data_IF_610202106428
#
_entry.id   IF_610202106428
#
_cell.length_a   1.000
_cell.length_b   1.000
_cell.length_c   1.000
_cell.angle_alpha   90.00
_cell.angle_beta   90.00
_cell.angle_gamma   90.00
#
_symmetry.space_group_name_H-M   'P 1'
#
loop_
_entity.id
_entity.type
_entity.pdbx_description
1 polymer ?
#
# COMPACT_ATOMS: atom_id res chain seq x y z
N UNK A 1 -8.50 -24.10 1.08
CA UNK A 1 -8.91 -23.99 2.65
C UNK A 1 -7.55 -23.64 3.56
N UNK A 2 -6.78 -24.30 2.59
CA UNK A 2 -5.13 -24.18 3.09
C UNK A 2 -4.58 -22.96 2.88
N UNK A 3 -4.82 -22.38 1.65
CA UNK A 3 -4.00 -21.17 1.29
C UNK A 3 -4.10 -20.03 2.06
N UNK A 4 -5.21 -19.79 2.44
CA UNK A 4 -5.72 -18.33 3.12
C UNK A 4 -4.62 -18.32 4.56
N UNK A 5 -4.30 -19.36 5.30
CA UNK A 5 -3.09 -19.21 6.19
C UNK A 5 -1.91 -19.39 5.99
N UNK A 6 -1.04 -19.36 4.84
CA UNK A 6 0.28 -19.13 4.70
C UNK A 6 0.47 -17.94 4.11
N UNK A 7 -0.68 -17.54 3.69
CA UNK A 7 -0.71 -15.49 3.24
C UNK A 7 -0.18 -14.86 4.64
N UNK A 8 -1.08 -15.01 5.56
CA UNK A 8 -1.16 -14.77 7.16
C UNK A 8 0.11 -14.51 7.67
N UNK A 9 0.90 -15.75 7.33
CA UNK A 9 2.22 -16.86 8.43
C UNK A 9 3.14 -15.60 7.56
N UNK A 10 2.92 -15.71 6.07
CA UNK A 10 4.30 -14.99 5.25
C UNK A 10 4.64 -13.78 5.83
N UNK A 11 3.24 -12.50 6.11
CA UNK A 11 3.18 -11.55 6.32
C UNK A 11 3.52 -11.27 7.89
N UNK A 12 2.91 -12.18 8.86
CA UNK A 12 3.81 -12.32 10.15
C UNK A 12 5.45 -12.43 9.91
N UNK A 13 6.11 -12.70 9.24
CA UNK A 13 7.26 -13.57 9.33
C UNK A 13 8.15 -11.79 8.99
N UNK A 14 7.52 -12.07 7.80
CA UNK A 14 8.09 -10.50 7.18
C UNK A 14 8.17 -9.32 8.03
N UNK A 15 6.86 -9.14 8.57
CA UNK A 15 6.70 -8.13 10.04
C UNK A 15 7.50 -7.89 10.59
N UNK A 16 8.13 -9.56 11.80
CA UNK A 16 8.61 -9.87 12.56
C UNK A 16 10.15 -8.75 11.68
N UNK A 17 10.92 -9.64 10.73
CA UNK A 17 11.83 -8.56 10.06
C UNK A 17 12.22 -7.17 9.50
N UNK A 18 10.52 -6.89 9.57
CA UNK A 18 10.53 -5.38 9.31
C UNK A 18 10.94 -4.58 11.19
N UNK A 19 10.42 -5.51 11.61
CA UNK A 19 10.11 -4.83 13.04
C UNK A 19 11.88 -4.76 13.30
N UNK A 20 12.83 -5.87 13.27
CA UNK A 20 14.21 -5.63 13.73
C UNK A 20 14.90 -4.73 13.13
N UNK A 21 14.76 -4.38 11.85
CA UNK A 21 15.60 -3.38 10.80
C UNK A 21 15.27 -2.30 10.62
N UNK A 22 14.23 -1.66 11.26
CA UNK A 22 13.65 -0.10 11.55
C UNK A 22 14.36 0.78 12.95
N UNK A 23 15.09 -0.06 13.00
CA UNK A 23 15.96 0.74 14.27
C UNK A 23 17.38 1.28 14.07
N UNK A 24 17.32 2.29 13.41
CA UNK A 24 18.52 3.54 13.38
C UNK A 24 18.54 3.88 12.26
N UNK A 25 18.12 5.32 12.89
CA UNK A 25 18.53 6.85 11.81
C UNK A 25 17.94 8.42 12.25
N UNK A 26 18.87 8.61 13.26
CA UNK A 26 18.08 9.84 13.85
C UNK A 26 18.54 10.77 12.44
N UNK A 27 17.95 11.31 12.22
CA UNK A 27 18.35 12.70 11.34
C UNK A 27 17.20 14.05 11.59
N UNK A 28 18.32 14.79 12.65
CA UNK A 28 18.10 16.37 12.97
C UNK A 28 17.94 16.79 11.71
N UNK A 29 16.60 17.95 11.84
CA UNK A 29 16.79 18.74 10.90
C UNK A 29 14.92 19.83 10.68
N UNK A 30 15.48 21.11 11.46
CA UNK A 30 14.68 22.15 10.70
C UNK A 30 13.49 22.06 10.28
N UNK A 31 12.20 23.30 10.69
CA UNK A 31 11.16 23.90 10.49
C UNK A 31 10.81 24.34 8.83
N UNK A 32 10.20 22.79 8.19
CA UNK A 32 9.98 23.13 6.89
C UNK A 32 8.75 22.75 7.12
N UNK A 33 7.69 23.80 6.41
CA UNK A 33 6.11 23.38 5.71
C UNK A 33 5.75 22.55 4.44
N UNK A 34 5.91 21.02 4.86
CA UNK A 34 5.60 20.51 3.89
C UNK A 34 3.85 20.43 3.78
N UNK A 35 3.35 20.84 3.09
CA UNK A 35 1.97 20.69 2.65
C UNK A 35 2.06 19.78 2.49
N UNK A 36 1.04 18.06 2.84
CA UNK A 36 0.17 17.46 2.29
C UNK A 36 -0.19 17.26 1.07
N UNK A 37 0.03 16.63 -0.01
CA UNK A 37 -0.74 16.35 -1.02
C UNK A 37 -2.49 15.46 -0.66
N UNK A 38 -3.43 16.49 -0.86
CA UNK A 38 -4.43 15.55 -0.53
C UNK A 38 -4.86 14.27 -1.73
N UNK A 39 -5.09 13.38 -0.92
CA UNK A 39 -5.70 12.61 -2.02
C UNK A 39 -6.40 12.83 -3.13
N UNK A 40 -5.82 11.95 -4.45
CA UNK A 40 -6.77 12.79 -5.75
C UNK A 40 -7.51 11.93 -6.12
N UNK A 41 -9.18 12.07 -6.80
CA UNK A 41 -9.85 11.11 -7.17
C UNK A 41 -8.91 10.43 -8.61
N UNK A 42 -8.62 9.28 -8.71
CA UNK A 42 -8.52 8.94 -9.70
C UNK A 42 -9.19 8.45 -10.70
N UNK A 43 -9.29 8.58 -12.27
CA UNK A 43 -9.80 8.24 -13.43
C UNK A 43 -9.96 6.89 -13.67
N UNK A 44 -10.92 5.86 -13.42
CA UNK A 44 -10.70 4.72 -14.10
C UNK A 44 -10.21 4.31 -15.90
N UNK A 45 -9.72 3.81 -16.53
CA UNK A 45 -8.99 3.19 -17.51
C UNK A 45 -9.22 2.16 -17.72
N UNK A 46 -8.98 1.30 -19.15
CA UNK A 46 -9.04 -0.04 -19.51
C UNK A 46 -7.45 0.14 -19.33
N UNK A 47 -7.12 -1.18 -18.30
CA UNK A 47 -5.67 -1.77 -18.24
C UNK A 47 -5.30 -3.11 -18.61
N UNK A 48 -6.23 -3.11 -19.80
CA UNK A 48 -5.05 -4.06 -20.45
C UNK A 48 -3.92 -4.26 -21.36
N UNK A 49 -3.03 -5.22 -20.79
CA UNK A 49 -2.04 -5.28 -21.29
C UNK A 49 -1.06 -3.90 -21.14
N UNK A 50 -1.69 -2.85 -20.00
CA UNK A 50 -1.29 -1.90 -20.06
C UNK A 50 0.06 -1.92 -19.03
N UNK A 51 0.81 -2.79 -17.64
CA UNK A 51 1.74 -3.07 -17.47
C UNK A 51 2.61 -4.01 -18.15
N UNK A 52 2.15 -5.44 -18.18
CA UNK A 52 2.41 -6.75 -18.44
C UNK A 52 1.68 -7.01 -19.65
N UNK A 53 2.81 -7.16 -21.16
CA UNK A 53 2.53 -7.07 -22.48
C UNK A 53 2.39 -8.72 -22.60
N UNK A 54 1.77 -8.76 -23.86
CA UNK A 54 0.94 -10.16 -24.21
C UNK A 54 2.65 -11.44 -24.09
N UNK A 55 3.35 -10.75 -24.49
CA UNK A 55 4.89 -12.01 -24.46
C UNK A 55 5.15 -12.00 -23.42
N UNK A 56 5.08 -11.14 -22.30
CA UNK A 56 5.26 -11.35 -20.61
C UNK A 56 4.30 -12.48 -20.23
N UNK A 57 3.12 -12.31 -20.43
CA UNK A 57 1.96 -13.06 -19.57
C UNK A 57 2.22 -14.56 -20.19
N UNK A 58 2.73 -14.81 -21.59
CA UNK A 58 3.10 -16.21 -21.57
C UNK A 58 4.38 -16.84 -21.21
N UNK A 59 5.10 -15.96 -20.95
CA UNK A 59 6.92 -16.44 -19.59
C UNK A 59 5.88 -16.63 -18.52
N UNK A 60 5.02 -15.56 -18.07
CA UNK A 60 4.40 -15.95 -16.47
C UNK A 60 3.48 -17.13 -16.53
N UNK A 61 2.91 -17.10 -17.30
CA UNK A 61 1.37 -18.53 -17.75
C UNK A 61 1.89 -19.83 -17.58
N UNK A 62 3.56 -19.89 -17.54
CA UNK A 62 4.50 -21.42 -17.65
C UNK A 62 5.30 -21.51 -16.56
N UNK A 63 5.60 -20.47 -15.68
CA UNK A 63 6.47 -20.43 -14.73
C UNK A 63 5.80 -21.30 -13.45
N UNK A 64 6.43 -22.28 -12.99
CA UNK A 64 5.42 -22.85 -11.74
C UNK A 64 6.12 -22.52 -10.58
N UNK A 65 7.62 -21.99 -10.45
CA UNK A 65 8.66 -21.86 -9.27
C UNK A 65 7.90 -20.60 -9.00
N UNK A 66 8.01 -20.66 -7.95
CA UNK A 66 7.87 -19.11 -7.55
C UNK A 66 8.65 -17.97 -6.92
N UNK A 67 9.89 -18.64 -7.05
CA UNK A 67 11.21 -17.77 -7.07
C UNK A 67 11.63 -17.24 -8.41
N UNK A 68 11.12 -18.18 -9.68
CA UNK A 68 11.12 -17.56 -11.06
C UNK A 68 10.31 -16.36 -10.96
N UNK A 69 9.10 -16.92 -10.67
CA UNK A 69 7.82 -16.26 -11.10
C UNK A 69 7.81 -14.75 -10.34
N UNK A 70 8.64 -14.33 -8.92
CA UNK A 70 8.76 -13.23 -8.48
C UNK A 70 9.82 -12.47 -9.09
N UNK A 71 10.35 -13.62 -9.94
CA UNK A 71 12.11 -12.55 -10.63
C UNK A 71 11.66 -12.15 -11.67
N UNK A 72 10.37 -12.57 -12.47
CA UNK A 72 10.15 -12.19 -13.60
C UNK A 72 9.23 -11.21 -13.58
N UNK A 73 8.31 -11.01 -11.89
CA UNK A 73 7.34 -10.44 -11.93
C UNK A 73 7.82 -8.74 -11.67
N UNK A 74 9.03 -8.82 -10.96
CA UNK A 74 10.16 -7.61 -10.11
C UNK A 74 10.24 -6.91 -12.14
N UNK A 75 10.86 -7.61 -13.08
CA UNK A 75 11.24 -7.40 -14.18
C UNK A 75 10.28 -6.60 -15.15
N UNK A 76 9.07 -7.40 -14.81
CA UNK A 76 8.08 -6.95 -15.97
C UNK A 76 7.18 -5.88 -15.46
N UNK A 77 7.16 -5.48 -13.72
CA UNK A 77 6.12 -4.29 -13.04
C UNK A 77 7.09 -3.80 -12.66
N UNK A 78 8.41 -3.53 -13.08
CA UNK A 78 9.73 -2.23 -12.88
C UNK A 78 9.31 -2.03 -11.51
N UNK A 79 9.64 -3.07 -10.81
CA UNK A 79 9.49 -3.12 -9.03
C UNK A 79 11.05 -2.61 -8.41
N UNK A 80 11.21 -1.21 -8.81
CA UNK A 80 12.72 -0.58 -8.40
C UNK A 80 12.00 -0.38 -6.91
N UNK A 81 12.54 -1.14 -6.02
CA UNK A 81 12.27 -0.69 -4.29
C UNK A 81 13.35 -1.61 -3.59
N UNK A 82 14.18 -1.17 -2.86
CA UNK A 82 14.77 -1.78 -1.72
C UNK A 82 14.26 -2.95 -0.92
N UNK A 83 14.73 -3.95 -0.08
CA UNK A 83 13.87 -4.54 0.52
C UNK A 83 14.09 -3.93 1.90
N UNK A 84 12.59 -4.58 2.50
CA UNK A 84 11.92 -5.46 2.26
C UNK A 84 10.81 -5.04 1.53
N UNK A 85 10.66 -3.95 1.30
CA UNK A 85 9.31 -3.24 0.47
C UNK A 85 8.94 -4.15 -0.81
N UNK A 86 10.37 -4.31 -1.54
CA UNK A 86 10.22 -5.29 -3.24
C UNK A 86 9.44 -6.29 -2.65
N UNK A 87 10.12 -7.72 -1.80
CA UNK A 87 9.36 -8.43 -1.06
C UNK A 87 7.74 -8.99 -1.29
N UNK A 88 7.36 -7.83 -0.25
CA UNK A 88 6.25 -7.52 -0.03
C UNK A 88 5.34 -6.88 -1.10
N UNK A 89 5.78 -6.21 -2.15
CA UNK A 89 5.19 -5.96 -3.20
C UNK A 89 4.69 -7.09 -3.92
N UNK A 90 6.07 -7.73 -4.23
CA UNK A 90 6.03 -9.06 -5.51
C UNK A 90 5.52 -10.46 -4.84
N UNK A 91 5.10 -10.53 -3.25
CA UNK A 91 4.09 -11.33 -2.70
C UNK A 91 2.74 -10.73 -3.50
N UNK A 92 2.13 -9.81 -3.53
CA UNK A 92 1.11 -9.12 -3.44
C UNK A 92 0.72 -9.75 -5.19
N UNK A 93 1.72 -9.50 -6.06
CA UNK A 93 1.19 -9.54 -7.63
C UNK A 93 1.70 -11.27 -7.90
N UNK A 94 2.52 -11.74 -7.02
CA UNK A 94 2.76 -13.46 -6.99
C UNK A 94 0.93 -14.06 -6.53
N UNK A 95 0.30 -13.63 -6.08
CA UNK A 95 -0.80 -13.95 -5.18
C UNK A 95 -1.96 -13.42 -6.19
N UNK A 96 -1.88 -12.48 -7.00
CA UNK A 96 -2.76 -12.24 -8.19
C UNK A 96 -2.84 -12.84 -9.10
N UNK A 97 -1.55 -13.77 -9.26
CA UNK A 97 -1.12 -14.54 -10.46
C UNK A 97 -1.51 -15.75 -10.12
N UNK A 98 -1.25 -16.70 -8.98
CA UNK A 98 -1.90 -17.68 -8.52
C UNK A 98 -3.37 -18.07 -8.13
N UNK A 99 -4.11 -16.57 -8.05
CA UNK A 99 -5.08 -16.72 -7.37
C UNK A 99 -6.00 -16.78 -9.60
N UNK A 100 -5.44 -15.92 -10.23
CA UNK A 100 -5.88 -16.08 -12.06
C UNK A 100 -5.95 -17.78 -11.97
N UNK A 101 -4.81 -18.33 -11.54
CA UNK A 101 -4.77 -19.47 -11.93
C UNK A 101 -6.00 -20.26 -11.71
N UNK A 102 -5.95 -20.35 -10.25
CA UNK A 102 -6.89 -21.41 -9.69
C UNK A 102 -8.47 -20.98 -10.41
N UNK A 103 -8.63 -19.85 -10.30
CA UNK A 103 -10.11 -19.50 -11.69
C UNK A 103 -9.87 -19.57 -12.76
N UNK A 104 -8.63 -20.08 -12.95
CA UNK A 104 -8.83 -20.47 -14.63
C UNK A 104 -8.76 -19.10 -15.80
N UNK A 105 -8.02 -18.38 -15.20
CA UNK A 105 -8.81 -16.56 -16.10
C UNK A 105 -7.91 -16.82 -17.04
N UNK A 106 -7.99 -16.05 -18.45
CA UNK A 106 -7.34 -15.69 -19.73
C UNK A 106 -6.03 -15.03 -19.12
N UNK A 107 -5.16 -15.04 -20.15
CA UNK A 107 -4.28 -13.89 -20.11
C UNK A 107 -4.16 -12.73 -20.08
N UNK A 108 -5.59 -12.35 -20.90
CA UNK A 108 -5.60 -10.82 -20.72
C UNK A 108 -6.22 -10.24 -19.64
N UNK A 109 -7.08 -11.47 -19.12
CA UNK A 109 -7.74 -10.84 -17.49
C UNK A 109 -6.77 -10.79 -16.48
N UNK A 110 -5.85 -12.06 -16.47
CA UNK A 110 -4.39 -12.03 -15.54
C UNK A 110 -3.54 -10.55 -15.71
N UNK A 111 -3.19 -10.31 -16.73
CA UNK A 111 -2.73 -8.99 -17.23
C UNK A 111 -3.19 -8.01 -16.60
N UNK A 112 -4.69 -7.74 -16.77
CA UNK A 112 -5.63 -6.98 -16.28
C UNK A 112 -5.45 -6.56 -14.38
N UNK A 113 -5.79 -7.93 -14.16
CA UNK A 113 -5.98 -8.17 -13.03
C UNK A 113 -4.38 -7.45 -12.03
N UNK A 114 -3.69 -7.67 -12.71
CA UNK A 114 -1.78 -7.11 -12.31
C UNK A 114 -1.84 -5.85 -12.35
N UNK A 115 -2.44 -5.60 -13.71
CA UNK A 115 -2.31 -3.92 -13.59
C UNK A 115 -3.48 -2.90 -12.53
N UNK A 116 -4.44 -3.66 -12.63
CA UNK A 116 -5.15 -3.23 -11.58
C UNK A 116 -4.73 -2.78 -9.83
N UNK A 117 -4.22 -4.46 -9.25
CA UNK A 117 -3.48 -4.32 -8.17
C UNK A 117 -2.58 -3.18 -8.36
N UNK A 118 -1.71 -3.18 -9.13
CA UNK A 118 -0.52 -2.05 -9.01
C UNK A 118 -1.81 -0.78 -8.98
N UNK A 119 -2.36 -0.60 -9.78
CA UNK A 119 -2.92 1.10 -9.61
C UNK A 119 -3.73 0.99 -7.99
N UNK A 120 -3.96 0.17 -7.86
CA UNK A 120 -4.58 0.87 -6.67
C UNK A 120 -3.53 1.06 -5.54
N UNK A 121 -2.34 -0.05 -5.33
CA UNK A 121 -1.22 0.17 -4.64
C UNK A 121 -1.10 1.89 -5.09
N UNK A 122 -0.66 2.36 -5.83
CA UNK A 122 0.15 3.36 -6.14
C UNK A 122 -0.67 4.46 -6.12
N UNK A 123 -2.12 4.64 -6.02
CA UNK A 123 -2.93 5.38 -5.47
C UNK A 123 -2.58 5.12 -3.58
N UNK A 124 -2.89 4.15 -2.94
CA UNK A 124 -2.43 3.85 -1.94
C UNK A 124 -0.94 4.35 -0.85
N UNK A 125 0.01 4.56 -1.94
CA UNK A 125 0.80 4.83 -1.58
C UNK A 125 1.40 6.57 -1.80
N UNK A 126 1.03 7.01 -2.52
CA UNK A 126 0.71 8.72 -3.48
C UNK A 126 0.32 9.76 -2.09
N UNK A 127 -0.08 8.87 -1.04
CA UNK A 127 0.01 9.92 0.04
C UNK A 127 -0.41 9.81 1.48
N UNK A 128 0.54 10.05 2.59
CA UNK A 128 1.12 9.39 3.80
C UNK A 128 -0.55 9.25 4.46
N UNK A 129 -1.79 10.31 3.84
CA UNK A 129 -3.16 10.51 4.61
C UNK A 129 -3.65 9.27 4.35
N UNK A 130 -4.76 8.84 4.94
CA UNK A 130 -5.70 7.71 4.55
C UNK A 130 -6.67 8.19 3.44
N UNK A 131 -6.43 7.34 2.33
CA UNK A 131 -6.92 7.01 1.37
C UNK A 131 -7.90 6.14 1.24
N UNK A 132 -8.14 5.36 1.90
CA UNK A 132 -9.07 4.09 1.76
C UNK A 132 -10.34 3.88 1.10
N UNK A 133 -11.14 4.81 1.57
CA UNK A 133 -11.85 5.38 0.36
C UNK A 133 -11.80 5.27 -0.99
N UNK A 134 -10.91 6.07 -1.35
CA UNK A 134 -10.22 6.31 -2.71
C UNK A 134 -9.91 5.48 -3.63
N UNK A 135 -9.43 4.60 -3.10
CA UNK A 135 -8.89 2.95 -3.30
C UNK A 135 -9.45 2.65 -3.46
N UNK A 136 -10.88 2.11 -2.30
CA UNK A 136 -12.03 1.57 -2.96
C UNK A 136 -13.02 1.67 -3.94
N UNK A 137 -13.30 3.08 -3.88
CA UNK A 137 -13.93 3.51 -5.10
C UNK A 137 -12.94 3.31 -6.61
N UNK A 138 -11.54 3.68 -6.40
CA UNK A 138 -11.22 3.27 -7.72
C UNK A 138 -10.84 1.82 -7.95
N UNK A 139 -10.72 0.78 -7.12
CA UNK A 139 -11.09 -0.68 -7.75
C UNK A 139 -12.64 -0.94 -8.03
N UNK A 140 -13.62 -0.11 -7.34
CA UNK A 140 -14.85 -0.76 -7.97
C UNK A 140 -15.02 -0.44 -9.43
N UNK A 141 -14.73 1.40 -9.42
CA UNK A 141 -14.59 1.76 -11.05
C UNK A 141 -13.96 1.31 -12.16
N UNK A 142 -12.60 0.45 -11.44
CA UNK A 142 -12.03 0.07 -12.52
C UNK A 142 -12.59 -1.12 -12.81
N UNK A 143 -12.95 -1.81 -11.76
CA UNK A 143 -13.51 -3.32 -12.33
C UNK A 143 -14.50 -3.14 -13.01
N UNK A 144 -15.78 -2.38 -12.97
CA UNK A 144 -16.80 -1.98 -13.24
C UNK A 144 -16.43 -1.85 -15.00
N UNK A 145 -15.74 -0.68 -15.27
CA UNK A 145 -14.69 -0.59 -16.53
C UNK A 145 -14.32 -1.81 -17.28
N UNK A 146 -13.88 -2.95 -16.34
CA UNK A 146 -13.38 -3.92 -17.20
C UNK A 146 -14.90 -5.45 -17.32
N UNK A 147 -15.81 -4.87 -17.06
CA UNK A 147 -16.90 -5.99 -16.76
C UNK A 147 -18.48 -5.43 -17.78
N UNK A 148 -18.08 -4.12 -18.48
CA UNK A 148 -19.70 -3.87 -18.91
C UNK A 148 -18.51 -3.41 -20.43
N UNK A 149 -19.67 -3.82 -21.50
CA UNK A 149 -18.94 -3.75 -23.15
C UNK A 149 -19.74 -1.80 -23.20
N UNK A 150 -18.56 -0.93 -23.13
CA UNK A 150 -19.03 0.19 -23.54
C UNK A 150 -17.84 1.34 -24.10
N UNK A 151 -17.32 0.72 -25.39
CA UNK A 151 -16.19 1.24 -26.11
C UNK A 151 -16.71 2.54 -26.09
N UNK A 152 -15.45 3.54 -26.26
CA UNK A 152 -14.14 3.41 -25.94
C UNK A 152 -13.28 3.29 -24.26
N UNK A 153 -14.39 3.55 -23.01
CA UNK A 153 -13.92 3.60 -21.84
C UNK A 153 -14.20 2.24 -21.27
N UNK A 154 -14.86 1.14 -21.73
CA UNK A 154 -15.13 0.07 -20.91
C UNK A 154 -14.92 -1.36 -21.57
N UNK A 155 -14.66 -2.52 -21.42
CA UNK A 155 -14.86 -3.81 -22.27
C UNK A 155 -14.68 -4.94 -21.13
N UNK A 156 -15.63 -5.81 -22.12
CA UNK A 156 -16.00 -6.87 -21.28
C UNK A 156 -15.29 -8.13 -21.29
N UNK A 157 -14.11 -7.93 -20.09
CA UNK A 157 -12.83 -8.61 -19.95
C UNK A 157 -13.44 -9.61 -18.77
N UNK A 158 -14.22 -9.45 -17.89
CA UNK A 158 -14.57 -10.44 -16.88
C UNK A 158 -15.81 -10.46 -17.01
N UNK A 159 -16.40 -11.79 -16.52
CA UNK A 159 -18.41 -11.60 -16.26
C UNK A 159 -18.36 -10.94 -14.90
N UNK A 160 -19.41 -10.94 -14.65
CA UNK A 160 -20.57 -10.53 -13.33
C UNK A 160 -19.41 -11.24 -12.02
N UNK A 161 -19.59 -12.61 -12.20
CA UNK A 161 -18.98 -13.69 -11.24
C UNK A 161 -17.58 -13.72 -10.99
N UNK A 162 -17.02 -13.37 -11.91
CA UNK A 162 -15.46 -13.25 -12.12
C UNK A 162 -15.16 -11.92 -11.43
N UNK A 163 -16.03 -10.68 -11.75
CA UNK A 163 -15.44 -9.66 -11.20
C UNK A 163 -15.56 -9.05 -9.61
N UNK A 164 -17.12 -10.04 -9.48
CA UNK A 164 -17.29 -10.16 -7.82
C UNK A 164 -16.48 -10.56 -7.47
N UNK A 165 -15.55 -11.85 -7.85
CA UNK A 165 -14.80 -12.84 -6.80
C UNK A 165 -13.42 -12.21 -7.34
N UNK A 166 -13.32 -11.75 -8.02
CA UNK A 166 -11.87 -10.81 -8.03
C UNK A 166 -11.81 -9.66 -6.95
N UNK A 167 -13.06 -8.90 -6.75
CA UNK A 167 -13.39 -7.77 -5.78
C UNK A 167 -13.21 -7.94 -4.96
N UNK A 168 -13.89 -9.61 -4.02
CA UNK A 168 -13.81 -10.20 -3.22
C UNK A 168 -12.12 -10.80 -2.55
N UNK A 169 -11.27 -11.04 -3.15
CA UNK A 169 -10.10 -11.21 -3.20
C UNK A 169 -9.25 -9.89 -2.83
N UNK A 170 -9.27 -9.13 -3.65
CA UNK A 170 -8.47 -8.14 -3.59
C UNK A 170 -9.39 -7.37 -2.08
N UNK A 171 -10.37 -7.50 -2.19
CA UNK A 171 -10.66 -6.45 -0.06
C UNK A 171 -10.65 -7.86 0.32
N UNK A 172 -10.32 -8.82 0.54
CA UNK A 172 -9.76 -9.64 1.94
C UNK A 172 -8.18 -9.69 1.96
N UNK A 173 -7.54 -9.67 0.40
CA UNK A 173 -6.02 -9.76 0.37
C UNK A 173 -5.38 -8.62 0.57
N UNK A 174 -5.55 -7.01 0.02
CA UNK A 174 -5.02 -5.87 0.04
C UNK A 174 -5.98 -5.34 0.75
N UNK A 175 -7.16 -4.57 0.18
CA UNK A 175 -7.87 -3.81 1.01
C UNK A 175 -7.75 -3.67 2.63
N UNK A 176 -8.56 -4.63 3.37
CA UNK A 176 -8.53 -4.85 4.63
C UNK A 176 -6.97 -4.41 5.31
N UNK A 177 -5.57 -4.18 4.53
CA UNK A 177 -4.74 -4.08 4.56
C UNK A 177 -4.08 -2.77 4.47
N UNK A 178 -4.53 -1.87 3.86
CA UNK A 178 -4.25 -0.38 3.01
C UNK A 178 -3.27 -0.07 4.36
N UNK A 179 -3.55 -0.03 6.09
CA UNK A 179 -2.67 0.82 6.62
C UNK A 179 -1.45 0.27 6.60
N UNK A 180 -1.28 -1.46 6.91
CA UNK A 180 0.39 -1.47 6.53
C UNK A 180 1.18 -1.10 5.31
N UNK A 181 0.24 -2.05 4.28
CA UNK A 181 0.94 -0.96 2.87
C UNK A 181 2.06 0.01 3.06
N UNK A 182 0.34 1.30 3.50
CA UNK A 182 0.75 2.55 3.47
C UNK A 182 1.96 2.92 4.43
N UNK A 183 2.16 2.33 5.53
CA UNK A 183 2.97 2.34 6.60
C UNK A 183 4.68 1.90 5.97
N UNK A 184 4.89 0.63 5.01
CA UNK A 184 6.08 0.39 4.82
C UNK A 184 6.26 1.34 3.51
N UNK A 185 5.70 1.46 2.76
CA UNK A 185 5.85 2.12 1.62
C UNK A 185 5.55 3.71 1.63
N UNK A 186 5.12 4.39 2.60
CA UNK A 186 5.01 6.06 2.20
C UNK A 186 6.25 6.55 3.60
N UNK A 187 6.71 7.86 3.43
CA UNK A 187 7.61 8.25 4.57
C UNK A 187 6.72 8.56 5.63
N UNK A 188 7.42 8.30 6.89
CA UNK A 188 6.42 8.55 8.02
C UNK A 188 6.80 10.31 8.69
N UNK A 189 5.35 10.58 8.84
CA UNK A 189 4.83 12.11 9.42
C UNK A 189 5.55 12.28 10.63
N UNK A 190 6.37 12.76 10.98
CA UNK A 190 6.60 12.74 12.47
C UNK A 190 6.31 14.62 12.70
N UNK A 191 5.18 14.46 14.16
CA UNK A 191 4.97 15.74 14.17
C UNK A 191 5.72 16.28 15.24
N UNK A 192 6.62 16.85 15.77
CA UNK A 192 7.31 17.72 16.79
C UNK A 192 6.51 18.55 17.11
N UNK A 193 5.84 18.42 18.26
CA UNK A 193 4.48 19.60 19.17
C UNK A 193 5.97 19.91 20.44
N UNK A 194 5.50 21.68 20.24
CA UNK A 194 6.33 22.34 21.31
C UNK A 194 4.85 23.17 22.04
N UNK A 195 5.09 22.44 23.07
CA UNK A 195 3.69 23.09 24.18
C UNK A 195 4.14 24.11 25.12
N UNK A 196 4.46 25.34 25.08
CA UNK A 196 4.20 26.35 25.95
C UNK A 196 3.01 26.32 26.48
N UNK A 197 3.30 26.20 27.81
CA UNK A 197 2.01 26.23 28.83
C UNK A 197 2.59 27.76 29.50
N UNK A 198 0.96 28.32 28.82
CA UNK A 198 1.20 29.79 29.79
C UNK A 198 0.78 29.46 31.34
N UNK A 199 1.40 29.41 31.77
CA UNK A 199 0.35 29.62 33.81
C UNK A 199 -0.80 30.67 33.39
N UNK A 200 -1.79 30.49 33.71
CA UNK A 200 -3.03 31.08 33.69
C UNK A 200 -3.02 31.79 35.18
N UNK A 201 -2.03 33.03 35.36
CA UNK A 201 -1.94 33.11 36.38
C UNK A 201 -3.22 33.61 37.05
N UNK A 202 -3.96 32.94 37.61
CA UNK A 202 -4.83 33.61 38.65
C UNK A 202 -4.77 34.60 39.44
N UNK A 203 -5.05 35.60 39.36
CA UNK A 203 -5.09 36.89 40.47
C UNK A 203 -5.88 36.08 41.43
N UNK A 204 -5.52 36.02 42.85
CA UNK A 204 -4.99 37.05 44.06
C UNK A 204 -4.22 36.63 44.71
N UNK A 205 -3.55 37.64 45.48
CA UNK A 205 -3.07 37.56 46.67
C UNK A 205 -1.72 36.93 47.07
N UNK A 206 -0.60 37.37 47.00
CA UNK A 206 0.32 38.20 48.24
C UNK A 206 0.87 37.37 48.93
N UNK A 207 2.33 36.66 49.56
CA UNK A 207 2.74 36.54 50.63
C UNK A 207 4.37 36.29 50.39
N UNK A 208 5.13 37.49 50.49
CA UNK A 208 6.86 37.25 50.43
C UNK A 208 7.69 36.33 50.63
N UNK A 209 8.82 36.68 49.92
CA UNK A 209 10.65 36.35 50.11
C UNK A 209 10.80 35.13 50.95
N UNK A 210 11.53 34.80 49.44
CA UNK A 210 12.81 34.72 49.87
C UNK A 210 13.49 33.13 49.75
N UNK A 211 14.77 33.30 48.84
CA UNK A 211 15.63 32.21 48.76
C UNK A 211 15.60 30.75 47.74
N UNK A 212 17.00 31.06 46.55
CA UNK A 212 17.75 29.96 45.68
C UNK A 212 17.10 28.94 45.25
N UNK A 213 17.11 29.41 43.97
CA UNK A 213 17.11 28.09 42.81
C UNK A 213 18.40 27.44 43.08
N UNK A 214 18.31 26.09 43.61
CA UNK A 214 18.63 24.61 43.62
C UNK A 214 18.95 24.01 42.05
N UNK A 215 19.64 23.67 41.47
CA UNK A 215 20.13 23.44 40.21
C UNK A 215 20.50 21.75 40.63
N UNK A 216 19.28 20.52 40.12
CA UNK A 216 19.54 19.42 40.63
C UNK A 216 19.67 18.88 39.05
N UNK A 217 21.14 18.62 38.48
CA UNK A 217 21.37 17.65 37.38
C UNK A 217 21.28 16.22 38.20
N UNK A 218 20.71 15.31 37.20
CA UNK A 218 20.70 13.96 37.83
C UNK A 218 21.51 13.61 36.58
N UNK A 219 22.52 12.53 36.64
CA UNK A 219 23.40 11.35 35.66
C UNK A 219 22.34 10.57 35.05
#
# INVERSE_FOLDING_TARGET
MIQRHCSLFLICIFLIQIFSHSNKDYITLSRGTSFFQAPEMHKARVMLWADVSYCDMEVIDNIQSIPELKSTLCSVLDVDHPEPRRGVLLEVYVQMVLFSRVHKFKKEQTSALLSIIKSIHEINIETPLNNAEQCLAHCKEVLLCHSVRRPPFSINLFSFEEANCIFKHIYDSYMQHLKLYKYIFTPQVKLDLYLTYSEIMGKEESFVSGKDYTIVRTA
#
